data_IF_628446340816
#
_entry.id   IF_628446340816
#
_cell.length_a   1.000
_cell.length_b   1.000
_cell.length_c   1.000
_cell.angle_alpha   90.00
_cell.angle_beta   90.00
_cell.angle_gamma   90.00
#
_symmetry.space_group_name_H-M   'P 1'
#
loop_
_entity.id
_entity.type
_entity.pdbx_description
1 polymer ?
#
# COMPACT_ATOMS: atom_id res chain seq x y z
N UNK A 1 -11.33 -9.20 8.54
CA UNK A 1 -10.67 -7.64 9.11
C UNK A 1 -8.79 -7.93 8.16
N UNK A 2 -8.62 -8.80 9.04
CA UNK A 2 -7.51 -9.32 8.64
C UNK A 2 -7.12 -9.99 7.50
N UNK A 3 -6.97 -9.89 6.26
CA UNK A 3 -7.00 -11.00 5.11
C UNK A 3 -5.79 -11.78 5.43
N UNK A 4 -4.53 -11.19 5.04
CA UNK A 4 -3.30 -12.06 4.81
C UNK A 4 -2.37 -11.40 5.95
N UNK A 5 -1.75 -12.00 6.61
CA UNK A 5 -0.20 -11.61 7.62
C UNK A 5 0.64 -12.57 7.17
N UNK A 6 1.68 -11.64 7.05
CA UNK A 6 3.43 -12.21 7.11
C UNK A 6 3.95 -11.91 8.02
N UNK A 7 5.61 -12.55 8.66
CA UNK A 7 6.19 -12.36 9.75
C UNK A 7 7.13 -12.54 9.31
N UNK A 8 8.68 -11.79 9.01
CA UNK A 8 10.26 -12.45 8.86
C UNK A 8 10.92 -11.54 10.05
N UNK A 9 11.40 -12.40 10.83
CA UNK A 9 12.82 -12.13 11.65
C UNK A 9 12.01 -11.07 12.60
N UNK A 10 11.24 -10.64 12.64
CA UNK A 10 10.67 -9.54 13.89
C UNK A 10 10.01 -8.23 12.87
N UNK A 11 9.95 -8.57 11.61
CA UNK A 11 9.10 -7.74 10.48
C UNK A 11 7.74 -8.45 10.30
N UNK A 12 6.77 -7.35 10.52
CA UNK A 12 5.13 -7.55 10.39
C UNK A 12 4.87 -6.71 9.37
N UNK A 13 4.08 -7.83 8.78
CA UNK A 13 3.45 -7.28 7.58
C UNK A 13 1.51 -7.20 7.63
N UNK A 14 0.87 -6.91 7.69
CA UNK A 14 -0.83 -7.42 7.03
C UNK A 14 -1.63 -6.63 6.72
N UNK A 15 -2.11 -7.18 5.73
CA UNK A 15 -3.47 -6.30 4.79
C UNK A 15 -4.80 -6.65 5.03
N UNK A 16 -5.63 -5.97 4.65
CA UNK A 16 -6.49 -6.27 5.65
C UNK A 16 -8.01 -6.36 4.46
N UNK A 17 -9.02 -6.96 4.47
CA UNK A 17 -9.99 -6.92 3.89
C UNK A 17 -11.29 -5.98 3.95
N UNK A 18 -12.28 -6.16 3.64
CA UNK A 18 -13.59 -5.28 4.04
C UNK A 18 -14.37 -5.84 4.93
N UNK A 19 -13.98 -6.49 5.98
CA UNK A 19 -15.23 -7.06 6.53
C UNK A 19 -14.57 -7.11 8.22
N UNK A 20 -15.90 -6.54 8.84
CA UNK A 20 -15.87 -6.67 10.49
C UNK A 20 -15.53 -5.49 11.14
N UNK A 21 -15.85 -4.11 10.48
CA UNK A 21 -15.73 -2.99 10.20
C UNK A 21 -17.15 -2.35 10.81
N UNK A 22 -17.66 -1.05 11.42
CA UNK A 22 -18.47 -0.80 11.55
C UNK A 22 -19.32 0.41 10.47
N UNK A 23 -18.70 0.68 9.37
CA UNK A 23 -19.30 1.75 8.58
C UNK A 23 -20.45 0.92 7.82
N UNK A 24 -21.22 2.21 7.69
CA UNK A 24 -22.82 1.96 6.27
C UNK A 24 -22.41 1.76 5.21
N UNK A 25 -23.09 1.30 4.42
CA UNK A 25 -23.52 1.62 2.61
C UNK A 25 -23.17 3.11 2.31
N UNK A 26 -21.93 3.16 1.58
CA UNK A 26 -21.44 2.49 0.59
C UNK A 26 -19.78 2.10 1.49
N UNK A 27 -19.59 2.18 2.11
CA UNK A 27 -18.12 1.55 3.05
C UNK A 27 -17.85 0.83 3.44
N UNK A 28 -19.54 0.27 3.67
CA UNK A 28 -19.48 -1.41 4.65
C UNK A 28 -18.26 -2.23 4.40
N UNK A 29 -17.72 -2.78 5.36
CA UNK A 29 -17.98 -2.58 6.75
C UNK A 29 -16.69 -1.66 7.46
N UNK A 30 -15.85 -2.21 7.07
CA UNK A 30 -13.92 -1.99 7.37
C UNK A 30 -13.68 -0.72 6.71
N UNK A 31 -14.24 0.29 6.35
CA UNK A 31 -13.79 1.34 5.66
C UNK A 31 -12.51 1.99 6.85
N UNK A 32 -11.72 2.18 5.97
CA UNK A 32 -10.11 2.98 6.78
C UNK A 32 -9.93 3.92 5.94
N UNK A 33 -10.68 4.61 4.92
CA UNK A 33 -10.04 5.73 4.40
C UNK A 33 -11.18 6.78 4.76
N UNK A 34 -10.24 7.79 5.30
CA UNK A 34 -11.48 9.39 6.15
C UNK A 34 -11.73 9.96 4.63
N UNK A 35 -11.06 10.32 3.65
CA UNK A 35 -11.36 10.84 2.16
C UNK A 35 -12.75 10.66 1.47
N UNK A 36 -12.90 10.09 1.88
CA UNK A 36 -13.95 9.14 1.17
C UNK A 36 -15.35 9.35 0.99
N UNK A 37 -15.71 10.13 2.15
CA UNK A 37 -16.99 10.59 2.17
C UNK A 37 -17.77 9.87 3.24
N UNK A 38 -17.27 8.94 3.95
CA UNK A 38 -17.66 8.04 5.45
C UNK A 38 -17.86 8.78 6.68
N UNK A 39 -18.18 8.64 7.11
CA UNK A 39 -18.57 9.00 8.87
C UNK A 39 -17.10 8.86 9.26
N UNK A 40 -16.78 10.17 9.96
CA UNK A 40 -15.24 10.31 10.50
C UNK A 40 -15.27 9.43 11.81
N UNK A 41 -16.39 9.04 12.79
CA UNK A 41 -16.75 8.46 13.68
C UNK A 41 -16.29 6.61 13.31
N UNK A 42 -16.78 6.03 12.43
CA UNK A 42 -16.87 4.90 12.10
C UNK A 42 -15.52 4.74 11.60
N UNK A 43 -14.36 5.36 10.42
CA UNK A 43 -13.79 5.39 10.06
C UNK A 43 -12.44 5.17 10.85
N UNK A 44 -12.58 6.04 12.25
CA UNK A 44 -11.61 5.94 13.14
C UNK A 44 -11.88 4.70 14.23
N UNK A 45 -13.15 4.40 14.87
CA UNK A 45 -13.32 3.15 14.83
C UNK A 45 -12.70 1.66 14.36
N UNK A 46 -13.16 2.02 12.61
CA UNK A 46 -12.45 0.64 12.15
C UNK A 46 -10.91 1.14 12.23
N UNK A 47 -10.35 1.85 12.43
CA UNK A 47 -9.02 2.12 12.32
C UNK A 47 -8.31 1.33 14.12
N UNK A 48 -8.93 1.62 15.01
CA UNK A 48 -8.63 1.14 15.62
C UNK A 48 -8.71 -0.42 16.06
N UNK A 49 -10.30 -0.83 15.26
CA UNK A 49 -10.56 -2.68 15.29
C UNK A 49 -9.39 -3.23 14.57
N UNK A 50 -8.75 -2.38 13.44
CA UNK A 50 -7.55 -3.08 12.70
C UNK A 50 -6.49 -3.36 13.06
N UNK A 51 -6.09 -2.40 13.78
CA UNK A 51 -4.74 -1.94 14.96
C UNK A 51 -4.66 -2.96 16.11
N UNK A 52 -5.52 -2.95 16.63
CA UNK A 52 -5.74 -4.42 17.68
C UNK A 52 -5.96 -5.39 16.96
N UNK A 53 -6.20 -5.96 15.76
CA UNK A 53 -6.37 -6.69 15.39
C UNK A 53 -5.20 -7.55 15.00
N UNK A 54 -4.15 -6.78 14.35
CA UNK A 54 -2.68 -6.42 14.34
C UNK A 54 -1.81 -7.18 15.49
N UNK A 55 -2.46 -7.01 16.41
CA UNK A 55 -1.41 -6.52 17.88
C UNK A 55 -0.93 -4.95 17.67
N UNK A 56 -0.92 -3.95 16.82
CA UNK A 56 -0.46 -3.06 17.23
C UNK A 56 -1.32 -1.94 17.65
N UNK A 57 -0.84 -0.77 18.69
CA UNK A 57 -1.09 0.25 19.45
C UNK A 57 -2.10 1.04 18.40
N UNK A 58 -3.30 1.41 18.60
CA UNK A 58 -3.79 2.30 17.63
C UNK A 58 -3.27 3.62 17.70
N UNK A 59 -2.83 3.76 18.75
CA UNK A 59 -2.04 5.55 18.85
C UNK A 59 -1.16 5.42 18.08
N UNK A 60 0.13 4.14 17.62
CA UNK A 60 1.12 4.25 17.49
C UNK A 60 1.17 4.03 15.55
N UNK A 61 -0.16 4.03 15.32
CA UNK A 61 -0.44 4.11 13.84
C UNK A 61 0.07 5.34 12.93
N UNK A 62 0.85 6.02 11.94
CA UNK A 62 1.49 6.48 11.00
C UNK A 62 0.52 6.29 9.57
N UNK A 63 -0.41 6.89 9.83
CA UNK A 63 -0.96 7.37 8.25
C UNK A 63 -0.61 8.50 7.31
N UNK A 64 -0.89 8.58 5.98
CA UNK A 64 -0.45 9.05 5.07
C UNK A 64 -1.12 10.06 3.88
N UNK A 65 -1.09 11.29 3.95
CA UNK A 65 -2.30 12.06 3.07
C UNK A 65 -2.13 12.02 1.52
N UNK A 66 -2.17 10.35 0.89
CA UNK A 66 -1.98 9.63 -0.16
C UNK A 66 -2.45 11.27 -1.31
N UNK A 67 -1.27 11.02 -2.42
CA UNK A 67 -1.85 12.16 -3.44
C UNK A 67 -1.17 11.77 -5.00
N UNK A 68 -1.00 10.04 -4.85
CA UNK A 68 -0.68 9.56 -5.85
C UNK A 68 0.69 10.18 -6.79
N UNK A 69 1.54 10.80 -5.66
CA UNK A 69 2.66 11.09 -5.85
C UNK A 69 4.14 10.43 -6.05
N UNK A 70 5.49 10.67 -5.51
CA UNK A 70 6.34 9.61 -5.03
C UNK A 70 7.27 10.56 -3.78
N UNK A 71 6.59 11.37 -3.32
CA UNK A 71 6.90 12.13 -1.92
C UNK A 71 7.19 11.22 -0.99
N UNK A 72 8.19 11.00 0.15
CA UNK A 72 8.68 10.24 0.92
C UNK A 72 8.83 11.21 2.20
N UNK A 73 8.03 10.40 3.68
CA UNK A 73 8.45 10.99 4.59
C UNK A 73 8.99 10.38 5.54
N UNK A 74 10.37 10.59 6.20
CA UNK A 74 10.87 10.17 7.43
C UNK A 74 9.74 10.16 8.69
N UNK A 75 9.45 9.47 9.42
CA UNK A 75 8.85 9.81 10.33
C UNK A 75 9.54 8.66 11.67
N UNK A 76 9.37 9.53 12.82
CA UNK A 76 9.88 8.95 14.16
C UNK A 76 8.41 8.33 15.16
N UNK A 77 7.61 9.19 15.30
CA UNK A 77 5.99 8.99 15.85
C UNK A 77 5.09 9.51 15.33
N UNK A 78 3.63 8.92 15.76
CA UNK A 78 2.86 9.52 15.11
C UNK A 78 2.16 11.01 14.36
N UNK A 79 1.61 11.49 13.93
CA UNK A 79 1.33 12.73 13.14
C UNK A 79 0.76 13.90 14.20
N UNK A 80 -0.06 13.11 15.51
CA UNK A 80 -0.44 13.93 16.33
C UNK A 80 -1.72 15.05 15.56
N UNK A 81 -1.09 16.13 16.38
CA UNK A 81 -2.38 17.18 15.80
C UNK A 81 -1.91 17.68 14.33
N UNK A 82 -0.11 17.33 14.23
CA UNK A 82 0.50 18.47 13.04
C UNK A 82 -0.40 17.94 11.66
N UNK A 83 -0.26 18.91 10.84
CA UNK A 83 -0.96 18.61 9.25
C UNK A 83 -0.21 17.49 8.85
N UNK A 84 -1.15 16.51 8.35
CA UNK A 84 -0.41 14.98 7.49
C UNK A 84 0.53 15.80 6.19
N UNK A 85 1.96 15.86 5.97
CA UNK A 85 2.11 16.05 4.44
C UNK A 85 1.39 15.51 3.63
N UNK A 86 1.49 16.26 2.52
CA UNK A 86 1.05 14.88 0.98
C UNK A 86 2.17 14.35 0.90
N UNK A 87 2.45 13.27 0.86
CA UNK A 87 3.32 11.97 0.45
C UNK A 87 2.29 10.87 0.10
N UNK A 88 3.31 9.44 -0.55
CA UNK A 88 2.66 8.33 -0.82
C UNK A 88 3.49 7.41 -0.35
N UNK A 89 4.82 7.76 0.53
CA UNK A 89 6.04 7.17 1.21
C UNK A 89 5.56 7.25 2.45
N UNK A 90 6.63 6.44 3.33
CA UNK A 90 6.32 6.67 4.84
C UNK A 90 7.57 5.99 5.24
N UNK A 91 8.32 6.25 5.96
CA UNK A 91 9.58 5.26 6.25
C UNK A 91 9.88 5.58 7.62
N UNK A 92 10.17 4.56 8.61
CA UNK A 92 10.67 4.73 9.77
C UNK A 92 11.75 4.34 10.24
N UNK A 93 12.86 4.38 11.20
CA UNK A 93 13.39 3.48 11.72
C UNK A 93 13.29 3.51 13.48
N UNK A 94 12.29 3.70 13.56
CA UNK A 94 11.50 3.50 14.67
C UNK A 94 10.50 1.98 14.97
N UNK A 95 11.13 1.27 15.81
CA UNK A 95 10.35 -0.30 16.10
C UNK A 95 9.16 0.27 17.35
N UNK A 96 8.20 -0.77 16.94
CA UNK A 96 7.01 -0.57 17.87
C UNK A 96 6.11 0.47 16.89
N UNK A 97 6.61 1.17 16.03
CA UNK A 97 5.77 2.10 15.18
C UNK A 97 5.23 1.92 13.79
N UNK A 98 3.92 1.28 13.48
CA UNK A 98 3.22 1.01 12.66
C UNK A 98 3.13 1.98 11.56
N UNK A 99 3.02 1.82 10.47
CA UNK A 99 3.13 2.23 8.76
C UNK A 99 1.82 1.63 8.19
N UNK A 100 0.79 2.68 8.31
CA UNK A 100 -0.15 2.23 7.55
C UNK A 100 -0.32 2.88 5.87
N UNK A 101 -0.71 1.93 4.72
CA UNK A 101 -0.96 2.96 3.21
C UNK A 101 -2.89 2.20 3.12
N UNK A 102 -3.08 3.25 2.76
CA UNK A 102 -4.65 2.88 2.04
C UNK A 102 -4.67 2.44 0.58
N UNK A 103 -5.62 1.85 0.28
CA UNK A 103 -5.79 1.77 -1.08
C UNK A 103 -7.16 1.21 -1.34
N UNK A 104 -7.30 1.21 -2.30
CA UNK A 104 -8.20 0.34 -3.06
C UNK A 104 -8.31 0.06 -4.87
N UNK A 105 -7.83 -0.87 -5.47
CA UNK A 105 -7.06 -0.80 -6.26
C UNK A 105 -5.85 -0.67 -6.65
N UNK A 106 -5.05 0.45 -6.01
CA UNK A 106 -3.69 0.90 -6.30
C UNK A 106 -2.71 -0.31 -5.34
N UNK A 107 -1.86 -0.31 -5.71
CA UNK A 107 -0.75 -1.64 -4.98
C UNK A 107 -0.33 -1.17 -3.53
N UNK A 108 -0.06 -1.69 -2.54
CA UNK A 108 0.20 -1.29 -1.24
C UNK A 108 1.44 -2.18 -1.13
N UNK A 109 2.73 -1.34 -1.00
CA UNK A 109 4.05 -2.14 -1.08
C UNK A 109 4.43 -1.74 0.25
N UNK A 110 4.43 -2.77 1.23
CA UNK A 110 5.40 -2.92 2.42
C UNK A 110 6.99 -3.45 2.25
N UNK A 111 7.60 -2.98 3.07
CA UNK A 111 9.30 -3.05 2.69
C UNK A 111 9.60 -3.22 4.15
N UNK A 112 10.47 -3.91 4.78
CA UNK A 112 11.11 -3.88 6.14
C UNK A 112 12.90 -4.43 5.92
N UNK A 113 13.84 -3.42 6.47
CA UNK A 113 14.88 -4.56 6.74
C UNK A 113 14.69 -4.34 8.00
N UNK A 114 14.40 -5.90 9.12
CA UNK A 114 14.64 -6.25 9.98
C UNK A 114 16.18 -5.85 10.57
N UNK A 115 17.47 -6.30 10.17
CA UNK A 115 18.59 -6.25 10.73
C UNK A 115 18.83 -4.67 10.81
N UNK A 116 18.64 -3.43 10.15
CA UNK A 116 18.47 -2.13 10.14
C UNK A 116 17.86 -1.92 11.32
N UNK A 117 16.73 -2.47 11.04
CA UNK A 117 15.88 -1.78 12.02
C UNK A 117 14.64 -0.61 11.62
N UNK A 118 14.02 -0.72 9.86
CA UNK A 118 13.99 0.41 9.22
C UNK A 118 12.73 -0.21 7.96
N UNK A 119 11.33 0.11 8.57
CA UNK A 119 10.27 -0.16 7.65
C UNK A 119 9.80 1.23 6.94
N UNK A 120 8.68 0.49 5.77
CA UNK A 120 8.25 1.45 5.03
C UNK A 120 7.13 0.66 4.38
N UNK A 121 5.97 2.35 4.11
CA UNK A 121 4.92 1.71 3.90
C UNK A 121 4.74 3.09 2.80
N UNK A 122 4.79 1.92 1.27
CA UNK A 122 4.46 3.25 0.09
C UNK A 122 2.58 2.77 -0.73
N UNK A 123 2.13 4.00 -1.06
CA UNK A 123 0.93 4.02 -2.15
C UNK A 123 1.51 4.10 -3.55
N UNK A 124 1.35 2.58 -4.32
CA UNK A 124 1.99 2.40 -5.72
C UNK A 124 0.29 2.34 -6.62
N UNK A 125 0.18 3.55 -6.90
CA UNK A 125 -0.76 3.90 -7.73
C UNK A 125 -0.17 4.20 -9.56
N UNK A 126 -0.85 3.86 -10.29
CA UNK A 126 -0.16 4.18 -11.75
C UNK A 126 0.65 5.60 -11.90
N UNK A 127 -0.09 6.66 -11.25
CA UNK A 127 1.09 7.43 -11.16
C UNK A 127 2.07 7.30 -10.14
N UNK A 128 1.81 7.25 -9.35
CA UNK A 128 3.14 6.54 -8.16
C UNK A 128 4.16 6.07 -9.02
N UNK A 129 3.82 4.75 -9.51
CA UNK A 129 4.93 3.97 -10.31
C UNK A 129 5.24 4.85 -11.18
N UNK A 130 5.17 5.51 -11.90
CA UNK A 130 5.60 6.52 -12.75
C UNK A 130 6.21 7.44 -12.71
N UNK A 131 6.12 7.73 -11.37
CA UNK A 131 7.12 8.69 -10.78
C UNK A 131 8.06 8.32 -9.56
N UNK A 132 7.94 7.00 -9.93
CA UNK A 132 9.19 6.08 -8.88
C UNK A 132 8.98 6.28 -7.53
N UNK A 133 7.67 6.44 -6.69
CA UNK A 133 7.55 6.11 -5.30
C UNK A 133 8.20 4.85 -4.77
N UNK A 134 8.62 3.76 -5.52
CA UNK A 134 9.31 2.64 -4.91
C UNK A 134 10.40 2.59 -4.71
N UNK A 135 11.57 2.91 -6.26
CA UNK A 135 12.48 3.69 -5.57
C UNK A 135 12.92 4.92 -4.86
N UNK A 136 11.77 5.91 -4.35
CA UNK A 136 11.97 6.98 -3.60
C UNK A 136 12.08 6.46 -2.20
N UNK A 137 11.07 5.65 -1.81
CA UNK A 137 10.90 5.11 -0.45
C UNK A 137 12.13 3.92 -0.07
N UNK A 138 12.61 3.23 -0.56
CA UNK A 138 13.70 2.21 -1.22
C UNK A 138 15.08 3.03 -0.81
N UNK A 139 15.04 4.03 -1.62
CA UNK A 139 16.44 5.38 -1.39
C UNK A 139 16.04 6.14 0.83
N UNK A 140 14.63 6.23 0.48
CA UNK A 140 14.43 6.49 2.01
C UNK A 140 15.56 5.61 3.05
N UNK A 141 14.91 4.43 2.77
CA UNK A 141 15.09 3.03 3.38
C UNK A 141 16.78 3.01 3.70
N UNK A 142 17.43 2.87 2.70
CA UNK A 142 19.29 3.09 2.42
C UNK A 142 19.94 4.44 3.01
N UNK A 143 19.30 5.53 2.69
CA UNK A 143 19.84 6.32 3.58
C UNK A 143 19.59 6.59 4.94
N UNK A 144 18.89 5.74 5.63
CA UNK A 144 18.33 5.36 7.07
C UNK A 144 19.45 4.54 7.46
N UNK A 145 20.23 3.64 6.68
CA UNK A 145 21.29 2.42 6.97
C UNK A 145 20.58 1.10 6.37
N UNK A 146 19.47 0.79 5.58
CA UNK A 146 19.08 -0.22 5.21
C UNK A 146 19.51 -0.85 4.13
N UNK A 147 19.99 -2.13 3.88
CA UNK A 147 20.75 -2.40 3.01
C UNK A 147 19.34 -3.46 1.82
N UNK A 148 19.53 -2.79 0.75
CA UNK A 148 18.05 -3.62 -0.04
C UNK A 148 18.35 -5.12 -0.63
N UNK A 149 19.58 -5.63 -0.34
CA UNK A 149 19.49 -7.19 -0.22
C UNK A 149 18.98 -7.73 1.28
N UNK A 150 18.91 -6.77 1.93
CA UNK A 150 17.93 -7.75 3.53
C UNK A 150 16.57 -6.84 3.42
N UNK A 151 16.13 -6.32 2.55
CA UNK A 151 15.03 -5.70 2.38
C UNK A 151 14.26 -7.23 1.73
N UNK A 152 12.62 -7.06 2.63
CA UNK A 152 11.46 -8.31 2.93
C UNK A 152 10.80 -7.04 2.22
N UNK A 153 10.04 -7.32 0.93
CA UNK A 153 8.78 -6.56 0.05
C UNK A 153 7.44 -7.70 0.30
N UNK A 154 6.46 -7.42 0.67
CA UNK A 154 5.22 -7.84 0.17
C UNK A 154 5.04 -6.72 -0.39
N UNK A 155 3.76 -7.15 -1.28
CA UNK A 155 2.46 -6.60 -1.71
C UNK A 155 1.28 -6.69 -1.87
N UNK A 156 0.03 -6.17 -1.22
CA UNK A 156 -1.29 -6.63 -1.12
C UNK A 156 -1.79 -7.18 -2.31
N UNK A 157 -3.44 -6.84 -1.44
CA UNK A 157 -4.25 -7.32 -3.07
C UNK A 157 -4.45 -5.82 -3.38
N UNK A 158 -4.21 -5.74 -4.75
CA UNK A 158 -4.54 -4.89 -6.10
C UNK A 158 -5.29 -5.06 -7.09
N UNK A 159 -5.82 -4.20 -8.17
CA UNK A 159 -6.32 -4.46 -9.08
C UNK A 159 -5.11 -5.08 -9.94
N UNK A 160 -5.41 -6.11 -10.54
CA UNK A 160 -4.37 -7.06 -11.66
C UNK A 160 -4.10 -6.30 -13.11
N UNK A 161 -3.36 -6.85 -13.75
CA UNK A 161 -2.62 -6.11 -15.36
C UNK A 161 -3.99 -7.00 -16.21
N UNK A 162 -4.61 -7.60 -15.93
CA UNK A 162 -6.04 -8.51 -16.59
C UNK A 162 -7.04 -7.58 -16.54
N UNK A 163 -7.09 -6.84 -15.56
CA UNK A 163 -8.36 -6.03 -14.92
C UNK A 163 -8.25 -4.85 -15.04
N UNK A 164 -6.88 -3.99 -15.36
CA UNK A 164 -6.89 -2.66 -15.29
C UNK A 164 -6.84 -2.46 -16.61
N UNK A 165 -8.14 -1.95 -17.15
CA UNK A 165 -8.30 -1.25 -18.39
C UNK A 165 -7.87 0.28 -18.33
N UNK A 166 -6.98 0.48 -19.58
CA UNK A 166 -6.72 2.01 -19.48
C UNK A 166 -6.67 2.33 -21.42
N UNK A 167 -6.82 3.36 -21.77
CA UNK A 167 -6.42 3.88 -23.20
C UNK A 167 -5.32 3.49 -23.74
N UNK A 168 -5.20 3.15 -24.80
CA UNK A 168 -3.86 3.15 -25.79
C UNK A 168 -2.85 3.85 -25.10
N UNK A 169 -3.02 5.21 -25.54
CA UNK A 169 -2.04 6.01 -25.49
C UNK A 169 -1.19 5.86 -23.32
N UNK A 170 -2.33 5.99 -22.61
CA UNK A 170 -2.37 5.90 -21.86
C UNK A 170 -0.85 4.54 -21.07
N UNK A 171 -1.82 3.28 -21.94
CA UNK A 171 -0.48 2.21 -21.94
C UNK A 171 0.82 2.46 -22.04
N UNK A 172 0.83 2.93 -22.92
CA UNK A 172 2.23 3.25 -24.18
C UNK A 172 3.20 4.46 -23.21
N UNK A 173 2.74 5.62 -22.58
CA UNK A 173 3.18 6.17 -21.86
C UNK A 173 3.54 5.23 -20.75
N UNK A 174 2.59 4.81 -20.09
CA UNK A 174 3.17 4.12 -18.88
C UNK A 174 4.35 3.22 -18.94
N UNK A 175 4.20 1.90 -20.21
CA UNK A 175 5.08 1.44 -20.54
C UNK A 175 6.62 1.66 -20.86
N UNK A 176 6.57 2.83 -21.55
CA UNK A 176 7.91 3.70 -22.01
C UNK A 176 8.67 3.81 -20.58
N UNK A 177 7.99 4.03 -19.46
CA UNK A 177 9.02 4.22 -17.73
C UNK A 177 9.18 3.10 -17.88
N UNK A 178 8.33 2.19 -17.06
CA UNK A 178 8.24 1.02 -16.79
C UNK A 178 7.69 -0.40 -17.81
N UNK A 179 8.85 -1.10 -18.40
CA UNK A 179 8.03 -1.67 -19.66
C UNK A 179 7.65 -2.75 -19.10
N UNK A 180 7.40 -3.68 -17.91
CA UNK A 180 7.02 -4.52 -17.28
C UNK A 180 5.30 -4.43 -16.89
N UNK A 181 5.05 -3.04 -16.68
CA UNK A 181 3.71 -2.55 -16.56
C UNK A 181 2.64 -3.09 -17.65
N UNK A 182 3.51 -3.27 -18.94
CA UNK A 182 2.30 -3.20 -20.31
C UNK A 182 1.75 -4.47 -19.54
N UNK A 183 0.61 -4.25 -19.85
CA UNK A 183 -0.65 -5.64 -20.10
C UNK A 183 -1.60 -5.29 -20.92
N UNK A 184 -2.58 -6.56 -21.33
CA UNK A 184 -3.69 -6.48 -21.69
C UNK A 184 -4.81 -7.21 -20.95
N UNK A 185 -6.07 -6.62 -20.74
CA UNK A 185 -7.40 -6.91 -20.13
C UNK A 185 -7.63 -8.70 -20.69
N UNK A 186 -8.27 -9.35 -19.78
CA UNK A 186 -8.90 -10.52 -20.03
C UNK A 186 -9.57 -10.40 -20.96
N UNK A 187 -10.04 -9.23 -22.02
CA UNK A 187 -11.04 -8.90 -22.63
C UNK A 187 -10.32 -8.39 -23.96
N UNK A 188 -8.87 -8.39 -24.08
CA UNK A 188 -8.35 -8.32 -25.24
C UNK A 188 -8.47 -6.21 -25.69
N UNK A 189 -8.03 -5.46 -24.45
CA UNK A 189 -7.82 -4.05 -24.33
C UNK A 189 -6.89 -3.77 -23.83
N UNK A 190 -5.79 -2.47 -23.77
CA UNK A 190 -4.99 -2.32 -22.62
C UNK A 190 -5.16 -1.85 -21.91
N UNK A 191 -3.96 -2.27 -21.46
CA UNK A 191 -4.35 -2.45 -19.45
C UNK A 191 -3.26 -2.12 -19.15
N UNK A 192 -2.70 -1.77 -17.82
CA UNK A 192 -1.43 -1.73 -16.88
C UNK A 192 -1.46 -2.61 -15.99
N UNK A 193 -0.36 -3.53 -15.55
CA UNK A 193 -0.28 -4.17 -14.41
C UNK A 193 1.11 -3.21 -13.59
N UNK A 194 0.36 -2.55 -12.41
CA UNK A 194 0.90 -2.26 -11.92
C UNK A 194 2.21 -2.60 -11.10
N UNK A 195 1.24 -4.01 -10.71
CA UNK A 195 2.34 -4.75 -9.55
C UNK A 195 3.52 -5.50 -10.26
N UNK A 196 3.00 -6.14 -11.90
CA UNK A 196 4.43 -6.46 -12.07
C UNK A 196 5.43 -4.97 -12.39
N UNK A 197 4.97 -4.02 -12.51
CA UNK A 197 6.05 -2.73 -12.64
C UNK A 197 6.37 -2.64 -11.15
N UNK A 198 5.86 -2.82 -10.40
CA UNK A 198 6.69 -2.72 -8.63
C UNK A 198 7.64 -3.15 -8.39
N UNK A 199 7.00 -4.70 -8.53
CA UNK A 199 8.18 -5.69 -8.41
C UNK A 199 9.34 -5.67 -9.50
N UNK A 200 9.42 -5.15 -10.60
CA UNK A 200 10.49 -4.95 -11.86
C UNK A 200 11.17 -3.74 -11.08
N UNK A 201 10.49 -2.87 -10.33
CA UNK A 201 11.09 -1.74 -9.76
C UNK A 201 12.12 -2.19 -8.55
N UNK A 202 11.63 -2.97 -7.66
CA UNK A 202 12.40 -3.58 -6.44
C UNK A 202 13.10 -4.43 -6.82
N UNK A 203 12.88 -4.88 -8.02
CA UNK A 203 14.43 -6.09 -8.34
C UNK A 203 15.56 -5.47 -8.83
N UNK A 204 15.26 -4.53 -9.70
CA UNK A 204 15.91 -3.60 -10.11
C UNK A 204 17.03 -2.89 -8.92
N UNK A 205 16.06 -2.62 -7.81
CA UNK A 205 16.78 -1.93 -6.52
C UNK A 205 17.74 -2.84 -6.04
N UNK A 206 17.78 -4.48 -6.41
CA UNK A 206 18.41 -5.59 -5.47
C UNK A 206 17.51 -5.88 -4.01
N UNK A 207 16.12 -5.38 -4.34
CA UNK A 207 15.38 -6.19 -3.05
C UNK A 207 14.91 -7.73 -3.25
N UNK A 208 15.88 -8.97 -3.15
CA UNK A 208 15.37 -9.54 -3.00
C UNK A 208 14.16 -10.94 -3.20
N UNK A 209 13.72 -10.78 -1.46
CA UNK A 209 13.09 -11.11 -0.62
C UNK A 209 11.52 -10.50 -1.22
N UNK A 210 10.96 -10.83 -1.90
CA UNK A 210 9.86 -10.20 -3.06
C UNK A 210 8.39 -10.97 -2.82
N UNK A 211 7.20 -10.85 -2.02
CA UNK A 211 5.97 -11.68 -2.02
C UNK A 211 5.15 -10.90 -2.86
N UNK A 212 4.43 -11.15 -3.71
CA UNK A 212 2.79 -10.62 -3.98
C UNK A 212 1.64 -11.22 -3.96
N UNK A 213 0.47 -10.69 -3.46
CA UNK A 213 -0.58 -11.03 -3.20
C UNK A 213 -1.34 -11.37 -4.44
N UNK A 214 -1.59 -12.93 -4.23
CA UNK A 214 -2.62 -13.26 -6.40
C UNK A 214 -3.63 -12.41 -6.02
N UNK A 215 -4.67 -11.97 -5.44
CA UNK A 215 -5.93 -11.18 -5.32
C UNK A 215 -5.82 -9.98 -6.10
N UNK A 216 -6.60 -9.84 -6.77
CA UNK A 216 -7.52 -9.14 -8.05
C UNK A 216 -8.14 -8.36 -6.93
N UNK A 217 -8.30 -6.66 -6.25
CA UNK A 217 -9.05 -6.17 -5.94
C UNK A 217 -10.39 -6.06 -6.41
N UNK A 218 -10.46 -5.94 -8.04
CA UNK A 218 -11.59 -6.11 -8.61
C UNK A 218 -12.57 -6.89 -8.69
N UNK A 219 -11.70 -8.13 -8.73
CA UNK A 219 -12.44 -9.50 -9.06
C UNK A 219 -12.75 -10.06 -7.79
N UNK A 220 -12.32 -9.65 -6.79
CA UNK A 220 -12.87 -9.69 -5.15
C UNK A 220 -13.98 -9.26 -4.38
N UNK A 221 -14.42 -9.85 -4.03
CA UNK A 221 -15.72 -9.28 -3.38
C UNK A 221 -15.63 -9.09 -1.98
N UNK A 222 -14.58 -9.56 -0.90
CA UNK A 222 -13.72 -9.54 0.14
C UNK A 222 -13.29 -8.11 0.24
N UNK A 223 -13.39 -7.31 -0.80
CA UNK A 223 -12.29 -6.43 -0.96
C UNK A 223 -12.93 -4.96 -1.81
N UNK A 224 -12.43 -4.07 -1.22
CA UNK A 224 -13.05 -2.83 -1.60
C UNK A 224 -12.62 -2.35 -3.45
N UNK A 225 -13.17 -2.16 -4.02
CA UNK A 225 -12.48 -1.50 -5.50
C UNK A 225 -12.92 -0.38 -6.01
N UNK A 226 -11.99 0.37 -6.58
CA UNK A 226 -12.78 2.10 -6.97
C UNK A 226 -13.26 1.35 -8.52
N UNK A 227 -12.20 0.46 -8.97
CA UNK A 227 -12.53 0.49 -10.62
C UNK A 227 -14.07 -0.18 -10.65
N UNK A 228 -14.51 -0.79 -9.69
CA UNK A 228 -15.97 -2.05 -9.25
C UNK A 228 -16.93 -0.86 -9.22
N UNK A 229 -16.41 -0.29 -8.04
CA UNK A 229 -17.60 0.18 -6.93
C UNK A 229 -18.21 1.92 -7.50
N UNK A 230 -16.95 2.75 -7.94
CA UNK A 230 -16.38 3.76 -7.68
C UNK A 230 -16.53 4.64 -6.31
N UNK A 231 -17.51 4.50 -5.67
CA UNK A 231 -17.78 4.90 -4.36
C UNK A 231 -17.73 3.88 -3.31
N UNK A 232 -16.48 4.13 -2.61
CA UNK A 232 -16.42 3.07 -2.01
C UNK A 232 -15.21 2.98 -0.65
N UNK A 233 -15.45 2.10 0.46
CA UNK A 233 -13.79 2.21 1.23
C UNK A 233 -12.81 2.37 0.56
N UNK A 234 -11.73 2.06 2.05
CA UNK A 234 -10.40 1.76 2.01
C UNK A 234 -9.80 0.75 2.34
N UNK A 235 -8.87 -0.17 2.03
CA UNK A 235 -8.30 -0.86 2.55
C UNK A 235 -7.08 -0.51 2.94
N UNK A 236 -6.12 -1.42 3.86
CA UNK A 236 -5.34 -0.95 4.20
C UNK A 236 -3.87 -1.98 4.79
N UNK A 237 -2.64 -1.67 4.19
CA UNK A 237 -1.74 -2.35 4.15
C UNK A 237 -0.86 -2.10 5.60
N UNK A 238 -0.62 -2.74 6.72
CA UNK A 238 0.75 -2.00 7.65
C UNK A 238 1.46 -2.79 7.57
N UNK A 239 2.61 -2.08 8.30
CA UNK A 239 4.07 -2.67 8.18
C UNK A 239 4.65 -2.12 9.49
N UNK A 240 5.14 -3.41 10.57
CA UNK A 240 6.14 -2.62 11.57
C UNK A 240 6.94 -3.57 11.97
N UNK A 241 8.30 -3.38 13.09
CA UNK A 241 9.20 -4.17 13.55
C UNK A 241 8.80 -4.39 15.21
N UNK A 242 9.28 -5.36 15.74
CA UNK A 242 9.55 -5.36 17.14
C UNK A 242 10.17 -4.52 17.57
#
# INVERSE_FOLDING_TARGET
MIGQRDTVNGAHFGFTDRWGGVSAVPYEELNLGGAVGDDPAAVTANRELAAKALGADPARVVWMNQVHGADVAVVDAPWGDRPVPRVDAVVTAERGLALAVLTADCVPVLLADPVAGIAAAAHAGRPGLVAGVVPAAVRAMTELGADPARIVARTGPAVCGRCYEVPEQMRAEVAAVEPAAHADTSWGTPAVDVSAGVHAQLERLGVRDRAQSPVCTRESKDHFSYRRDRTTGRLAGYVWLD
#
